data_IF_648875933744
#
_entry.id   IF_648875933744
#
_cell.length_a   1.000
_cell.length_b   1.000
_cell.length_c   1.000
_cell.angle_alpha   90.00
_cell.angle_beta   90.00
_cell.angle_gamma   90.00
#
_symmetry.space_group_name_H-M   'P 1'
#
loop_
_entity.id
_entity.type
_entity.pdbx_description
1 polymer ?
#
# COMPACT_ATOMS: atom_id res chain seq x y z
N UNK A 1 -5.48 -32.58 -24.58
CA UNK A 1 -5.81 -32.34 -23.38
C UNK A 1 -5.39 -30.96 -22.33
N UNK A 2 -5.66 -29.99 -22.70
CA UNK A 2 -5.15 -28.59 -22.23
C UNK A 2 -5.02 -28.93 -20.43
N UNK A 3 -3.68 -28.34 -20.47
CA UNK A 3 -2.68 -28.29 -19.94
C UNK A 3 -3.09 -27.17 -18.16
N UNK A 4 -3.79 -27.92 -17.30
CA UNK A 4 -4.53 -27.16 -15.99
C UNK A 4 -3.33 -26.76 -15.24
N UNK A 5 -2.10 -26.40 -15.23
CA UNK A 5 -1.04 -26.44 -13.98
C UNK A 5 -1.08 -25.16 -14.44
N UNK A 6 -1.92 -23.82 -14.94
CA UNK A 6 -1.50 -22.60 -14.73
C UNK A 6 -2.89 -21.46 -14.76
N UNK A 7 -3.54 -21.90 -13.47
CA UNK A 7 -4.70 -21.44 -13.58
C UNK A 7 -3.89 -20.54 -12.15
N UNK A 8 -3.42 -18.95 -12.33
CA UNK A 8 -3.64 -17.90 -11.40
C UNK A 8 -4.10 -18.16 -10.56
N UNK A 9 -3.23 -18.17 -9.10
CA UNK A 9 -4.89 -18.19 -8.43
C UNK A 9 -5.41 -16.95 -8.17
N UNK A 10 -7.11 -17.15 -8.21
CA UNK A 10 -7.96 -16.10 -8.25
C UNK A 10 -7.29 -14.74 -7.27
N UNK A 11 -7.86 -13.73 -7.38
CA UNK A 11 -6.64 -12.79 -6.47
C UNK A 11 -7.97 -12.12 -5.70
N UNK A 12 -9.28 -12.76 -5.37
CA UNK A 12 -10.14 -12.43 -4.02
C UNK A 12 -10.99 -14.00 -4.39
N UNK A 13 -10.11 -14.89 -4.05
CA UNK A 13 -10.95 -16.30 -3.55
C UNK A 13 -12.51 -16.17 -2.35
N UNK A 14 -12.12 -15.58 -1.45
CA UNK A 14 -12.75 -14.92 -0.47
C UNK A 14 -14.35 -14.43 -1.08
N UNK A 15 -14.34 -13.60 -2.52
CA UNK A 15 -15.13 -13.32 -2.94
C UNK A 15 -15.54 -13.91 -4.26
N UNK A 16 -15.27 -15.30 -4.12
CA UNK A 16 -15.61 -16.14 -5.41
C UNK A 16 -17.13 -16.64 -5.66
N UNK A 17 -17.91 -16.82 -4.31
CA UNK A 17 -19.02 -17.39 -3.88
C UNK A 17 -20.44 -16.22 -4.30
N UNK A 18 -20.00 -14.96 -4.62
CA UNK A 18 -20.60 -13.98 -4.44
C UNK A 18 -21.56 -13.66 -5.67
N UNK A 19 -22.82 -13.32 -5.63
CA UNK A 19 -23.74 -13.10 -7.35
C UNK A 19 -22.65 -12.42 -8.00
N UNK A 20 -22.86 -12.16 -9.49
CA UNK A 20 -21.95 -11.70 -10.55
C UNK A 20 -23.00 -10.06 -10.52
N UNK A 21 -22.16 -9.50 -10.17
CA UNK A 21 -22.69 -7.72 -10.88
C UNK A 21 -21.86 -7.61 -11.67
N UNK A 22 -22.48 -7.28 -13.15
CA UNK A 22 -21.78 -7.22 -14.34
C UNK A 22 -20.86 -5.76 -14.12
N UNK A 23 -19.86 -5.72 -14.74
CA UNK A 23 -18.96 -4.25 -14.73
C UNK A 23 -19.74 -3.48 -15.76
N UNK A 24 -20.17 -2.20 -14.98
CA UNK A 24 -20.41 -0.81 -15.68
C UNK A 24 -19.25 -0.58 -16.39
N UNK A 25 -20.18 0.33 -17.60
CA UNK A 25 -18.99 0.67 -18.78
C UNK A 25 -18.50 1.90 -17.83
N UNK A 26 -17.20 2.03 -17.75
CA UNK A 26 -16.79 3.29 -16.82
C UNK A 26 -17.47 4.56 -18.20
N UNK A 27 -17.86 5.86 -17.45
CA UNK A 27 -18.37 6.73 -18.02
C UNK A 27 -16.72 7.21 -18.75
N UNK A 28 -17.14 8.30 -20.28
CA UNK A 28 -15.75 8.71 -20.81
C UNK A 28 -14.91 9.87 -20.57
N UNK A 29 -15.32 10.12 -19.44
CA UNK A 29 -14.26 11.54 -18.89
C UNK A 29 -13.30 10.22 -17.60
N UNK A 30 -13.94 9.12 -17.35
CA UNK A 30 -12.93 8.06 -16.49
C UNK A 30 -11.85 7.52 -17.31
N UNK A 31 -10.78 8.16 -18.15
CA UNK A 31 -9.62 7.53 -19.22
C UNK A 31 -8.35 8.11 -18.57
N UNK A 32 -7.46 7.60 -18.63
CA UNK A 32 -6.06 7.33 -18.05
C UNK A 32 -4.98 6.55 -19.64
N UNK A 33 -3.94 7.87 -19.40
CA UNK A 33 -2.70 7.13 -20.36
C UNK A 33 -2.33 5.67 -19.94
N UNK A 34 -2.09 4.41 -20.90
CA UNK A 34 -1.19 3.37 -20.23
C UNK A 34 0.17 4.21 -19.53
N UNK A 35 0.96 3.87 -18.38
CA UNK A 35 2.48 4.46 -18.04
C UNK A 35 3.34 3.71 -18.86
N UNK A 36 4.26 4.51 -19.69
CA UNK A 36 5.29 3.83 -20.85
C UNK A 36 6.17 4.62 -20.48
N UNK A 37 6.46 5.67 -19.19
CA UNK A 37 7.41 6.13 -19.18
C UNK A 37 8.71 5.32 -18.61
N UNK A 38 10.13 6.14 -18.82
CA UNK A 38 10.76 5.32 -18.03
C UNK A 38 10.90 5.47 -16.86
N UNK A 39 10.60 6.51 -16.40
CA UNK A 39 10.75 6.56 -14.81
C UNK A 39 9.55 6.02 -13.64
N UNK A 40 8.48 5.23 -14.55
CA UNK A 40 7.71 3.90 -14.71
C UNK A 40 8.26 2.69 -14.29
N UNK A 41 9.26 2.73 -15.53
CA UNK A 41 10.11 1.33 -15.35
C UNK A 41 10.81 1.20 -14.61
N UNK A 42 11.28 2.13 -14.22
CA UNK A 42 12.67 1.98 -12.97
C UNK A 42 12.18 1.91 -11.69
N UNK A 43 11.31 2.82 -11.20
CA UNK A 43 10.49 3.05 -9.75
C UNK A 43 9.94 1.17 -9.72
N UNK A 44 9.08 0.92 -11.26
CA UNK A 44 8.49 -0.49 -10.36
C UNK A 44 9.76 -2.10 -10.85
N UNK A 45 10.96 -1.74 -11.05
CA UNK A 45 12.03 -2.81 -11.13
C UNK A 45 12.60 -2.25 -9.74
N UNK A 46 12.89 -0.82 -8.89
CA UNK A 46 13.46 -0.89 -8.09
C UNK A 46 12.51 -1.51 -6.67
N UNK A 47 11.37 -1.11 -6.68
CA UNK A 47 10.27 -1.89 -6.07
C UNK A 47 10.22 -3.02 -6.18
N UNK A 48 10.23 -4.09 -6.65
CA UNK A 48 10.57 -5.24 -6.62
C UNK A 48 12.34 -5.79 -6.47
N UNK A 49 12.85 -5.08 -6.80
CA UNK A 49 14.36 -5.33 -5.93
C UNK A 49 14.70 -5.26 -4.68
N UNK A 50 13.63 -4.35 -4.01
CA UNK A 50 13.35 -4.29 -2.54
C UNK A 50 12.21 -5.05 -1.78
N UNK A 51 11.98 -5.74 -2.60
CA UNK A 51 10.81 -6.58 -2.25
C UNK A 51 9.90 -5.52 -1.23
N UNK A 52 9.53 -4.26 -1.90
CA UNK A 52 8.86 -3.29 -1.74
C UNK A 52 6.86 -3.61 -1.91
N UNK A 53 5.82 -3.60 -1.79
CA UNK A 53 4.47 -3.56 -1.72
C UNK A 53 3.95 -2.19 -2.06
N UNK A 54 3.31 -1.67 -3.59
CA UNK A 54 2.73 -0.62 -3.32
C UNK A 54 1.45 -0.46 -3.70
N UNK A 55 0.41 0.05 -3.22
CA UNK A 55 -1.10 0.49 -3.22
C UNK A 55 -1.19 0.76 -4.93
N UNK A 56 -0.52 1.55 -5.36
CA UNK A 56 -0.41 2.07 -6.97
C UNK A 56 -0.11 0.68 -7.65
N UNK A 57 -0.03 -0.26 -7.35
CA UNK A 57 0.32 -1.79 -8.04
C UNK A 57 -1.10 -2.34 -7.09
N UNK A 58 -1.21 -2.40 -6.15
CA UNK A 58 -2.34 -3.50 -5.40
C UNK A 58 -3.42 -3.11 -6.45
N UNK A 59 -3.97 -1.84 -5.76
CA UNK A 59 -5.28 -1.54 -6.03
C UNK A 59 -5.02 -0.86 -7.69
N UNK A 60 -4.56 -1.60 -8.61
CA UNK A 60 -4.28 -1.29 -9.74
C UNK A 60 -4.35 0.32 -10.24
N UNK A 61 -3.61 1.12 -9.55
CA UNK A 61 -3.99 2.75 -9.81
C UNK A 61 -3.65 3.18 -11.21
N UNK A 62 -4.61 3.60 -11.62
CA UNK A 62 -5.03 4.68 -13.03
C UNK A 62 -3.79 5.96 -12.91
N UNK A 63 -3.53 6.13 -11.92
CA UNK A 63 -2.55 7.09 -11.49
C UNK A 63 -1.11 6.94 -11.79
N UNK A 64 -0.50 5.84 -11.66
CA UNK A 64 0.66 5.34 -11.16
C UNK A 64 1.85 5.81 -11.81
N UNK A 65 1.47 6.26 -13.39
CA UNK A 65 2.60 6.34 -14.40
C UNK A 65 2.94 8.13 -13.79
N UNK A 66 1.49 9.27 -13.63
CA UNK A 66 1.97 10.57 -13.38
C UNK A 66 2.41 10.46 -11.74
N UNK A 67 1.98 9.97 -11.09
CA UNK A 67 2.92 10.05 -9.28
C UNK A 67 3.95 9.76 -9.59
N UNK A 68 4.61 8.45 -10.06
CA UNK A 68 5.78 7.93 -10.35
C UNK A 68 7.21 8.84 -10.92
N UNK A 69 6.46 9.69 -11.73
CA UNK A 69 7.25 10.53 -12.78
C UNK A 69 7.43 11.95 -11.76
N UNK A 70 6.35 12.27 -10.99
CA UNK A 70 6.33 12.95 -10.26
C UNK A 70 7.19 13.08 -9.00
N UNK A 71 7.87 11.62 -8.82
CA UNK A 71 8.30 11.18 -7.68
C UNK A 71 8.03 10.95 -6.58
N UNK A 72 6.40 10.19 -6.11
CA UNK A 72 5.61 9.92 -5.42
C UNK A 72 5.54 9.16 -5.65
N UNK A 73 4.91 8.37 -4.39
CA UNK A 73 4.32 6.82 -4.66
C UNK A 73 3.67 6.63 -3.12
N UNK A 74 3.03 5.55 -2.98
CA UNK A 74 2.24 5.17 -1.86
C UNK A 74 2.58 3.33 -1.52
N UNK A 75 3.69 3.45 -0.90
CA UNK A 75 3.77 2.30 -0.30
C UNK A 75 3.17 1.72 0.76
N UNK A 76 2.81 0.10 0.53
CA UNK A 76 2.03 -0.75 1.32
C UNK A 76 2.86 -1.44 2.22
N UNK A 77 3.03 -0.83 3.76
CA UNK A 77 3.52 -1.88 4.47
C UNK A 77 3.25 -2.83 5.27
N UNK A 78 4.10 -4.34 5.73
CA UNK A 78 3.25 -5.13 6.66
C UNK A 78 3.17 -5.78 5.48
N UNK A 79 2.98 -5.82 3.91
CA UNK A 79 2.76 -6.89 3.25
C UNK A 79 1.52 -6.50 2.37
N UNK A 80 1.02 -7.63 1.69
CA UNK A 80 0.15 -7.60 0.44
C UNK A 80 -1.23 -8.57 0.84
N UNK A 81 -1.29 -8.48 1.88
CA UNK A 81 -2.48 -9.74 2.55
C UNK A 81 -2.90 -9.00 3.67
N UNK A 82 -4.15 -8.31 3.74
CA UNK A 82 -5.24 -7.64 4.81
C UNK A 82 -5.49 -8.89 5.68
N UNK A 83 -5.89 -8.73 6.85
CA UNK A 83 -6.24 -9.70 8.11
C UNK A 83 -8.70 -9.37 8.10
N UNK A 84 -8.37 -8.20 6.99
CA UNK A 84 -10.01 -8.04 6.92
C UNK A 84 -10.24 -7.57 5.68
N UNK A 85 -11.55 -7.61 5.07
CA UNK A 85 -11.98 -7.89 4.14
C UNK A 85 -13.20 -6.61 3.56
N UNK A 86 -12.77 -5.75 3.69
CA UNK A 86 -13.39 -4.72 2.93
C UNK A 86 -13.80 -5.23 1.68
N UNK A 87 -15.06 -4.48 1.49
CA UNK A 87 -15.89 -5.18 -0.14
C UNK A 87 -15.16 -4.14 -1.17
N UNK A 88 -15.14 -2.91 -0.71
CA UNK A 88 -14.26 -2.10 -1.87
C UNK A 88 -12.69 -2.01 -2.11
N UNK A 89 -12.24 -3.14 -1.07
CA UNK A 89 -10.73 -2.99 -1.32
C UNK A 89 -10.41 -3.93 -2.66
N UNK A 90 -9.04 -3.54 -2.98
CA UNK A 90 -8.43 -4.90 -4.23
C UNK A 90 -7.62 -5.84 -3.24
N UNK A 91 -6.97 -4.90 -2.37
CA UNK A 91 -6.17 -6.01 -1.74
C UNK A 91 -6.52 -7.29 -1.23
N UNK A 92 -5.78 -8.19 -1.36
CA UNK A 92 -6.02 -9.82 -0.72
C UNK A 92 -6.55 -9.88 0.77
N UNK A 93 -7.65 -11.17 0.79
CA UNK A 93 -7.79 -11.14 2.52
C UNK A 93 -7.05 -12.41 2.94
N UNK A 94 -6.69 -12.48 3.75
CA UNK A 94 -6.03 -13.89 4.50
C UNK A 94 -5.11 -13.69 5.71
N UNK A 95 -4.36 -14.84 6.02
CA UNK A 95 -3.30 -14.18 6.99
C UNK A 95 -2.21 -13.94 6.33
N UNK A 96 -1.55 -12.77 7.22
CA UNK A 96 -0.39 -12.16 6.33
C UNK A 96 0.75 -13.44 6.89
N UNK A 97 2.04 -13.18 6.46
CA UNK A 97 3.23 -13.58 6.30
C UNK A 97 4.11 -12.76 7.67
N UNK A 98 5.18 -12.79 8.28
CA UNK A 98 6.00 -12.45 9.11
C UNK A 98 6.10 -10.97 8.57
N UNK A 99 6.61 -10.26 9.51
CA UNK A 99 7.04 -8.74 9.39
C UNK A 99 8.28 -9.21 9.55
N UNK A 100 8.30 -8.18 7.88
CA UNK A 100 10.33 -8.31 7.23
C UNK A 100 10.48 -7.44 8.21
N UNK A 101 11.77 -7.27 8.71
CA UNK A 101 12.46 -6.52 9.32
C UNK A 101 13.31 -5.54 8.77
N UNK A 102 13.51 -5.90 7.62
CA UNK A 102 14.26 -5.00 6.51
C UNK A 102 13.14 -3.62 5.99
N UNK A 103 12.05 -4.20 5.80
CA UNK A 103 11.37 -3.19 5.39
C UNK A 103 11.40 -1.68 5.43
N UNK A 104 11.48 -1.05 6.77
CA UNK A 104 12.03 -0.16 6.82
C UNK A 104 13.64 0.76 5.93
N UNK A 105 14.64 0.16 6.24
CA UNK A 105 15.34 -0.02 5.41
C UNK A 105 15.43 0.05 3.86
N UNK A 106 14.82 -0.94 3.42
CA UNK A 106 14.81 -0.74 1.95
C UNK A 106 13.40 0.21 1.28
N UNK A 107 12.29 0.48 1.99
CA UNK A 107 12.03 2.01 1.83
C UNK A 107 12.24 3.15 1.89
N UNK A 108 13.52 3.00 3.05
CA UNK A 108 14.52 4.71 2.67
C UNK A 108 15.36 4.10 1.98
N UNK A 109 16.69 3.15 1.15
CA UNK A 109 16.51 3.05 0.27
C UNK A 109 16.21 3.37 -1.12
N UNK A 110 15.12 2.84 -1.44
CA UNK A 110 14.32 3.07 -2.20
C UNK A 110 13.71 4.89 -2.24
N UNK A 111 13.36 5.33 -1.39
CA UNK A 111 13.22 6.45 -1.53
C UNK A 111 14.33 7.35 -1.99
N UNK A 112 15.77 6.83 -1.29
CA UNK A 112 16.78 7.93 -1.51
C UNK A 112 17.17 7.28 -2.78
N UNK A 113 17.48 6.56 -3.43
CA UNK A 113 17.46 6.03 -4.83
C UNK A 113 16.59 6.55 -5.99
N UNK A 114 15.43 6.86 -5.82
CA UNK A 114 14.67 7.39 -6.88
C UNK A 114 14.88 9.02 -6.29
N UNK A 115 15.02 9.20 -5.36
CA UNK A 115 14.85 11.10 -4.65
C UNK A 115 13.27 10.96 -5.19
N UNK A 116 13.06 10.34 -4.02
CA UNK A 116 11.16 10.87 -3.66
C UNK A 116 11.46 12.32 -3.41
N UNK A 117 10.10 12.88 -3.41
CA UNK A 117 9.63 14.19 -3.59
C UNK A 117 8.59 13.67 -2.20
N UNK A 118 7.65 13.40 -2.17
CA UNK A 118 6.26 12.74 -1.00
C UNK A 118 6.32 11.33 -1.31
N UNK A 119 6.45 11.06 0.21
CA UNK A 119 5.92 9.24 0.02
C UNK A 119 4.84 9.29 0.95
N UNK A 120 4.52 8.27 0.63
CA UNK A 120 2.90 8.31 1.57
C UNK A 120 3.07 6.46 2.06
N UNK A 121 2.79 6.36 3.15
CA UNK A 121 3.17 5.09 3.86
C UNK A 121 1.86 4.19 4.34
N UNK A 122 1.45 3.46 3.81
CA UNK A 122 0.21 2.81 4.41
C UNK A 122 0.37 1.19 4.60
N UNK A 123 -0.31 1.02 5.30
CA UNK A 123 -0.34 -0.72 5.61
C UNK A 123 -1.93 -1.69 4.96
N UNK A 124 -1.89 -3.29 5.43
CA UNK A 124 -2.60 -3.84 5.05
C UNK A 124 -2.98 -3.77 6.96
N UNK A 125 -4.30 -4.09 7.45
CA UNK A 125 -4.65 -4.36 8.49
C UNK A 125 -4.05 -5.51 9.23
N UNK A 126 -3.44 -5.89 10.56
CA UNK A 126 -2.65 -6.34 10.99
C UNK A 126 -2.80 -6.61 12.35
N UNK A 127 -4.28 -7.30 12.64
CA UNK A 127 -4.94 -7.73 13.67
C UNK A 127 -4.19 -8.70 14.15
N UNK A 128 -3.66 -9.41 13.55
CA UNK A 128 -2.95 -10.41 14.23
C UNK A 128 -1.31 -10.36 14.99
N UNK A 129 -0.75 -8.96 15.06
CA UNK A 129 0.43 -7.82 15.79
C UNK A 129 -0.25 -7.56 17.08
N UNK A 130 0.40 -7.35 18.40
CA UNK A 130 -0.26 -6.89 19.46
C UNK A 130 -0.30 -5.38 19.03
N UNK A 131 0.51 -4.54 18.42
CA UNK A 131 0.03 -3.21 18.30
C UNK A 131 -0.43 -3.06 17.05
N UNK A 132 -1.11 -3.55 16.15
CA UNK A 132 -1.50 -3.75 14.91
C UNK A 132 -0.90 -3.22 14.05
N UNK A 133 0.77 -3.33 14.38
CA UNK A 133 1.60 -2.74 13.15
C UNK A 133 2.60 -1.33 13.21
N UNK A 134 1.30 -0.97 13.75
CA UNK A 134 1.91 1.10 14.34
C UNK A 134 3.77 1.24 14.89
N UNK A 135 4.23 -0.20 15.47
CA UNK A 135 5.78 -0.31 15.66
C UNK A 135 6.52 0.41 14.44
N UNK A 136 5.98 -0.34 13.25
CA UNK A 136 6.41 -0.81 11.93
C UNK A 136 6.05 0.59 11.00
N UNK A 137 5.41 1.54 11.52
CA UNK A 137 5.53 2.81 11.12
C UNK A 137 6.24 3.89 11.58
N UNK A 138 6.39 3.57 12.78
CA UNK A 138 7.19 4.05 13.44
C UNK A 138 8.49 4.19 12.84
N UNK A 139 9.09 2.70 12.69
CA UNK A 139 10.64 2.34 12.31
C UNK A 139 10.86 3.06 10.62
N UNK A 140 9.84 2.93 9.98
CA UNK A 140 9.59 3.46 8.59
C UNK A 140 9.63 4.69 8.72
N UNK A 141 9.00 5.35 9.15
CA UNK A 141 9.07 7.29 9.43
C UNK A 141 10.48 7.51 10.25
N UNK A 142 11.31 7.11 11.06
CA UNK A 142 12.25 7.32 11.89
C UNK A 142 13.56 6.96 10.66
N UNK A 143 13.54 6.04 10.12
CA UNK A 143 14.08 5.46 9.09
C UNK A 143 14.27 6.78 7.99
N UNK A 144 13.77 6.76 7.40
CA UNK A 144 13.10 8.10 6.14
C UNK A 144 13.84 9.42 6.86
N UNK A 145 13.59 9.73 8.15
CA UNK A 145 13.69 11.03 8.38
C UNK A 145 15.11 11.03 8.78
N UNK A 146 15.76 9.98 8.95
CA UNK A 146 17.58 9.62 8.66
C UNK A 146 18.45 9.72 7.46
N UNK A 147 17.63 8.93 6.39
CA UNK A 147 18.02 9.13 5.32
C UNK A 147 17.77 9.56 4.13
N UNK A 148 16.86 10.46 4.26
CA UNK A 148 16.33 11.35 3.00
C UNK A 148 14.83 12.24 3.65
N UNK A 149 15.68 13.40 4.50
CA UNK A 149 15.30 14.48 5.28
C UNK A 149 14.59 15.29 4.52
N UNK A 150 14.99 15.61 3.24
CA UNK A 150 13.78 16.34 2.67
C UNK A 150 13.02 15.42 1.80
N UNK A 151 12.48 14.20 2.02
CA UNK A 151 11.25 13.88 1.13
C UNK A 151 10.13 13.89 2.27
N UNK A 152 9.25 14.21 1.75
CA UNK A 152 8.06 14.53 2.65
C UNK A 152 7.42 12.88 3.42
N UNK A 153 6.52 12.86 4.49
CA UNK A 153 6.12 11.83 5.15
C UNK A 153 4.29 11.92 5.29
N UNK A 154 3.78 11.55 4.49
CA UNK A 154 2.75 11.36 4.63
C UNK A 154 2.14 9.58 5.11
N UNK A 155 1.32 9.65 6.26
CA UNK A 155 0.86 8.04 6.41
C UNK A 155 -0.46 8.20 6.07
N UNK A 156 -1.06 7.15 5.79
CA UNK A 156 -2.26 6.71 5.75
C UNK A 156 -2.51 5.71 6.60
N UNK A 157 -3.07 5.75 7.52
CA UNK A 157 -3.20 4.21 8.76
C UNK A 157 -4.48 3.59 8.41
N UNK A 158 -4.30 2.24 8.98
CA UNK A 158 -5.48 1.81 9.75
C UNK A 158 -6.18 2.16 10.74
N UNK A 159 -7.25 1.63 11.56
CA UNK A 159 -8.07 1.93 12.90
C UNK A 159 -7.46 1.63 13.80
N UNK A 160 -6.26 0.95 14.28
CA UNK A 160 -5.85 -0.03 15.29
C UNK A 160 -6.59 -0.50 16.02
N UNK A 161 -7.64 -1.15 15.78
CA UNK A 161 -8.67 -1.24 16.54
C UNK A 161 -8.00 -1.92 17.81
N UNK A 162 -8.94 -1.17 19.29
CA UNK A 162 -8.33 -1.89 20.00
C UNK A 162 -6.74 -2.51 20.81
N UNK A 163 -6.12 -1.77 19.74
CA UNK A 163 -4.53 -1.60 20.17
C UNK A 163 -4.26 -0.10 21.04
N UNK A 164 -3.97 0.15 22.44
CA UNK A 164 -3.85 1.62 23.00
C UNK A 164 -2.13 1.51 22.70
N UNK A 165 -2.20 3.20 22.66
CA UNK A 165 -1.01 3.57 22.45
C UNK A 165 -0.09 3.53 20.48
N UNK A 166 -1.55 2.43 20.14
CA UNK A 166 -0.33 2.57 18.63
C UNK A 166 -0.82 3.87 17.81
N UNK A 167 -1.64 4.26 17.49
CA UNK A 167 -2.04 5.83 17.59
C UNK A 167 -1.01 7.05 17.84
N UNK A 168 -0.96 6.76 19.27
CA UNK A 168 0.25 7.83 20.23
C UNK A 168 1.39 7.47 19.29
N UNK A 169 1.76 6.32 19.49
CA UNK A 169 3.38 6.11 19.14
C UNK A 169 4.04 6.56 17.11
N UNK A 170 2.86 6.23 16.52
CA UNK A 170 2.92 6.70 15.30
C UNK A 170 2.77 8.31 15.12
N UNK A 171 1.64 9.29 15.62
CA UNK A 171 2.24 10.46 16.00
C UNK A 171 3.11 11.31 16.58
N UNK A 172 3.56 10.27 17.49
CA UNK A 172 5.42 10.91 18.04
C UNK A 172 6.33 10.80 17.05
N UNK A 173 6.19 9.77 15.99
CA UNK A 173 7.34 9.56 14.99
C UNK A 173 7.45 10.79 14.06
N UNK A 174 6.47 11.76 14.12
CA UNK A 174 6.11 13.52 13.50
C UNK A 174 6.17 12.98 12.09
N UNK A 175 5.15 12.36 11.18
CA UNK A 175 5.13 12.34 9.72
C UNK A 175 4.60 14.14 9.74
N UNK A 176 4.37 14.18 8.36
CA UNK A 176 4.37 15.25 7.73
C UNK A 176 2.64 15.69 7.73
N UNK A 177 1.97 14.54 7.09
CA UNK A 177 0.72 14.80 7.13
C UNK A 177 -0.04 13.00 7.60
N UNK A 178 -1.28 13.31 8.74
CA UNK A 178 -1.73 11.97 8.99
C UNK A 178 -2.82 11.80 8.52
N UNK A 179 -2.89 11.06 7.79
CA UNK A 179 -4.41 10.70 7.24
C UNK A 179 -4.71 9.45 7.51
N UNK A 180 -6.51 9.13 7.53
CA UNK A 180 -7.39 8.18 8.02
C UNK A 180 -8.10 8.20 7.08
N UNK A 181 -8.91 7.12 6.61
CA UNK A 181 -10.06 7.48 5.57
C UNK A 181 -10.77 6.75 6.72
N UNK A 182 -12.19 7.59 6.11
CA UNK A 182 -13.36 7.15 7.05
C UNK A 182 -14.24 6.43 5.80
N UNK A 183 -14.04 6.86 4.87
CA UNK A 183 -14.74 5.96 3.44
C UNK A 183 -16.06 6.10 3.01
N UNK A 184 -16.76 6.04 3.86
CA UNK A 184 -18.31 6.06 3.52
C UNK A 184 -19.14 6.60 5.16
N UNK A 185 -20.54 6.85 4.11
CA UNK A 185 -21.53 7.69 5.54
C UNK A 185 -22.46 5.84 5.86
N UNK A 186 -22.92 5.71 7.49
CA UNK A 186 -23.51 4.48 8.12
C UNK A 186 -24.13 4.17 7.47
N UNK A 187 -25.43 5.05 6.77
CA UNK A 187 -26.14 4.62 5.83
C UNK A 187 -26.54 3.70 4.79
N UNK A 188 -25.29 3.22 4.20
CA UNK A 188 -24.83 2.59 3.31
C UNK A 188 -24.70 1.18 3.54
#
# INVERSE_FOLDING_TARGET
MANTDNVRPLRHPEKAKNPENPHQKKPAWIRVKAPTSPAYAETRKLMRERNLTTVCEEAACPNIGECWAQKHATVMILGDICTRACAFCNVATGKPGKVDPLEPDNLAIAAGEMGMKHLVITSVDRDDLADGGAGQFVKCIERLRETTPETTIEILTPDFRDKPGALEAVIQAKPDVFNHNLETVPRL
#
